data_IF_850461409615
#
_entry.id   IF_850461409615
#
_cell.length_a   1.000
_cell.length_b   1.000
_cell.length_c   1.000
_cell.angle_alpha   90.00
_cell.angle_beta   90.00
_cell.angle_gamma   90.00
#
_symmetry.space_group_name_H-M   'P 1'
#
loop_
_entity.id
_entity.type
_entity.pdbx_description
1 polymer ?
#
# COMPACT_ATOMS: atom_id res chain seq x y z
N UNK A 1 -11.49 18.47 11.94
CA UNK A 1 -12.53 17.16 12.09
C UNK A 1 -12.25 16.60 13.35
N UNK A 2 -12.87 16.59 14.29
CA UNK A 2 -12.88 16.28 15.55
C UNK A 2 -12.84 15.01 15.58
N UNK A 3 -11.75 14.36 17.47
CA UNK A 3 -12.25 12.77 17.41
C UNK A 3 -13.83 12.25 17.62
N UNK A 4 -14.56 13.00 18.05
CA UNK A 4 -15.80 12.67 18.18
C UNK A 4 -16.55 12.27 16.72
N UNK A 5 -15.87 12.95 15.74
CA UNK A 5 -16.97 12.84 14.25
C UNK A 5 -16.00 11.33 13.68
N UNK A 6 -14.70 10.80 14.08
CA UNK A 6 -14.14 9.54 13.59
C UNK A 6 -14.83 8.26 14.58
N UNK A 7 -14.67 8.29 16.17
CA UNK A 7 -15.68 7.87 16.97
C UNK A 7 -17.28 7.56 16.29
N UNK A 8 -18.00 8.46 15.63
CA UNK A 8 -19.23 8.41 15.59
C UNK A 8 -19.48 7.37 13.95
N UNK A 9 -18.62 7.99 13.10
CA UNK A 9 -19.01 6.95 11.53
C UNK A 9 -18.27 5.62 11.79
N UNK A 10 -17.36 5.41 13.21
CA UNK A 10 -16.62 3.58 13.72
C UNK A 10 -18.12 3.30 14.20
N UNK A 11 -18.48 3.99 15.00
CA UNK A 11 -19.73 3.38 15.70
C UNK A 11 -20.99 3.02 14.83
N UNK A 12 -21.02 3.72 13.55
CA UNK A 12 -22.49 3.73 13.00
C UNK A 12 -21.60 2.39 11.86
N UNK A 13 -20.79 1.64 12.02
CA UNK A 13 -20.03 0.89 10.97
C UNK A 13 -19.81 0.87 9.74
N UNK A 14 -19.14 2.42 9.31
CA UNK A 14 -18.55 3.09 8.84
C UNK A 14 -17.23 2.52 8.46
N UNK A 15 -16.30 2.90 7.86
CA UNK A 15 -14.79 2.96 7.15
C UNK A 15 -14.71 4.05 7.11
N UNK A 16 -13.81 5.01 8.07
CA UNK A 16 -13.67 6.62 8.18
C UNK A 16 -12.66 6.29 7.32
N UNK A 17 -12.01 5.57 6.59
CA UNK A 17 -10.69 5.66 5.73
C UNK A 17 -10.92 4.83 4.63
N UNK A 18 -12.31 4.50 4.14
CA UNK A 18 -12.40 3.57 3.49
C UNK A 18 -12.04 4.80 1.79
N UNK A 19 -12.69 6.13 1.92
CA UNK A 19 -12.03 7.04 0.58
C UNK A 19 -10.97 7.15 0.32
N UNK A 20 -10.16 7.16 1.77
CA UNK A 20 -8.40 7.41 1.50
C UNK A 20 -8.04 6.43 1.18
N UNK A 21 -8.02 5.40 1.90
CA UNK A 21 -7.72 3.84 1.22
C UNK A 21 -7.91 3.51 -0.50
N UNK A 22 -8.97 4.07 -1.27
CA UNK A 22 -9.78 3.90 -2.24
C UNK A 22 -8.62 4.75 -3.21
N UNK A 23 -8.16 6.26 -2.63
CA UNK A 23 -7.63 7.09 -3.33
C UNK A 23 -6.14 6.39 -3.14
N UNK A 24 -5.20 5.62 -2.72
CA UNK A 24 -4.29 5.08 -2.27
C UNK A 24 -4.31 4.13 -3.71
N UNK A 25 -5.44 2.76 -3.75
CA UNK A 25 -5.51 2.10 -4.51
C UNK A 25 -5.31 2.24 -5.75
N UNK A 26 -6.34 3.18 -6.45
CA UNK A 26 -6.49 4.10 -7.44
C UNK A 26 -4.91 4.30 -7.92
N UNK A 27 -4.48 5.23 -7.45
CA UNK A 27 -2.59 5.89 -7.21
C UNK A 27 -1.98 4.32 -7.88
N UNK A 28 -2.17 3.20 -6.99
CA UNK A 28 -1.26 2.15 -7.07
C UNK A 28 -1.46 1.49 -8.41
N UNK A 29 -3.01 1.45 -8.62
CA UNK A 29 -3.02 1.01 -10.52
C UNK A 29 -2.51 1.53 -10.83
N UNK A 30 -2.79 2.76 -11.23
CA UNK A 30 -2.30 3.91 -12.55
C UNK A 30 -0.60 3.34 -12.50
N UNK A 31 0.17 3.59 -11.24
CA UNK A 31 1.37 3.27 -10.87
C UNK A 31 1.64 1.67 -11.53
N UNK A 32 0.99 1.11 -11.61
CA UNK A 32 1.54 -0.31 -11.61
C UNK A 32 1.08 -0.80 -13.13
N UNK A 33 0.22 -0.50 -13.57
CA UNK A 33 -0.21 0.14 -15.36
C UNK A 33 0.81 0.42 -15.95
N UNK A 34 1.07 1.89 -15.67
CA UNK A 34 2.39 2.16 -16.26
C UNK A 34 3.42 1.44 -16.81
N UNK A 35 4.16 0.99 -15.56
CA UNK A 35 5.07 0.13 -14.66
C UNK A 35 4.86 -1.22 -15.54
N UNK A 36 4.16 -1.98 -15.97
CA UNK A 36 3.43 -3.07 -16.76
C UNK A 36 3.76 -2.81 -18.33
N UNK A 37 3.36 -1.36 -18.85
CA UNK A 37 3.62 -1.05 -20.33
C UNK A 37 4.97 -0.69 -20.77
N UNK A 38 5.78 -0.88 -19.59
CA UNK A 38 7.21 -0.71 -20.03
C UNK A 38 7.90 -1.78 -19.46
N UNK A 39 7.36 -3.09 -19.19
CA UNK A 39 8.24 -3.91 -18.80
C UNK A 39 9.00 -3.94 -17.70
N UNK A 40 8.25 -3.24 -16.41
CA UNK A 40 9.12 -3.05 -14.93
C UNK A 40 8.98 -3.52 -14.50
N UNK A 41 7.17 -3.80 -14.43
CA UNK A 41 6.33 -5.10 -13.03
C UNK A 41 5.63 -5.83 -14.25
N UNK A 42 5.40 -7.17 -13.47
CA UNK A 42 5.03 -8.37 -13.68
C UNK A 42 3.48 -7.50 -14.40
N UNK A 43 2.40 -8.12 -15.07
CA UNK A 43 1.34 -7.59 -15.23
C UNK A 43 -0.06 -8.07 -14.23
N UNK A 44 0.61 -9.08 -13.61
CA UNK A 44 -0.29 -9.85 -12.77
C UNK A 44 -0.10 -9.50 -11.41
N UNK A 45 0.88 -8.70 -11.03
CA UNK A 45 0.73 -7.48 -9.51
C UNK A 45 -0.77 -6.85 -9.20
N UNK A 46 -1.51 -7.37 -8.83
CA UNK A 46 -2.82 -6.59 -8.06
C UNK A 46 -2.53 -5.38 -7.05
N UNK A 47 -3.02 -3.92 -7.69
CA UNK A 47 -3.14 -2.84 -6.69
C UNK A 47 -2.98 -3.42 -5.36
N UNK A 48 -4.12 -3.56 -4.91
CA UNK A 48 -4.32 -4.29 -3.41
C UNK A 48 -3.49 -4.54 -2.96
N UNK A 49 -2.79 -6.25 -2.96
CA UNK A 49 -1.85 -6.85 -2.60
C UNK A 49 -0.40 -5.64 -1.96
N UNK A 50 -0.98 -4.99 -3.41
CA UNK A 50 0.85 -3.62 -3.07
C UNK A 50 0.50 -2.81 -2.00
N UNK A 51 -0.64 -2.35 -1.71
CA UNK A 51 -1.74 -1.46 -0.64
C UNK A 51 -1.28 -2.00 0.67
N UNK A 52 -1.79 -3.46 0.75
CA UNK A 52 -1.86 -4.18 1.86
C UNK A 52 -0.33 -4.51 2.34
N UNK A 53 1.02 -4.74 1.48
CA UNK A 53 1.79 -5.15 1.80
C UNK A 53 2.40 -4.08 2.34
N UNK A 54 2.32 -2.87 1.69
CA UNK A 54 2.79 -1.60 2.51
C UNK A 54 2.25 -0.97 3.61
N UNK A 55 1.30 -1.51 3.47
CA UNK A 55 0.24 -0.98 4.75
C UNK A 55 1.22 -2.03 6.17
N UNK A 56 1.38 -3.24 6.05
CA UNK A 56 1.75 -4.24 6.67
C UNK A 56 3.40 -3.81 7.21
N UNK A 57 4.02 -3.52 5.98
CA UNK A 57 5.39 -2.13 6.44
C UNK A 57 5.20 -1.40 7.26
N UNK A 58 4.60 -0.58 6.89
CA UNK A 58 4.38 0.94 7.39
C UNK A 58 3.85 0.63 9.37
N UNK A 59 3.35 -0.20 9.50
CA UNK A 59 2.85 -0.83 10.98
C UNK A 59 3.87 -1.20 11.65
N UNK A 60 4.99 -2.31 11.00
CA UNK A 60 5.73 -2.47 11.70
C UNK A 60 6.98 -1.67 11.32
N UNK A 61 7.41 -0.74 10.73
CA UNK A 61 8.06 0.45 10.37
C UNK A 61 8.42 1.23 11.45
N UNK A 62 7.39 1.68 12.27
CA UNK A 62 7.08 2.56 14.25
C UNK A 62 8.06 1.24 15.22
N UNK A 63 8.07 0.16 14.66
CA UNK A 63 8.59 -0.88 15.96
C UNK A 63 9.99 -0.72 15.41
N UNK A 64 10.22 -1.36 14.04
CA UNK A 64 11.58 -1.32 13.97
C UNK A 64 12.45 0.04 13.82
N UNK A 65 13.98 -0.12 14.36
CA UNK A 65 14.94 0.94 15.01
C UNK A 65 15.54 1.16 13.49
N UNK A 66 15.40 0.14 13.25
CA UNK A 66 16.56 0.18 11.47
C UNK A 66 15.80 0.94 10.17
N UNK A 67 16.11 1.91 9.56
CA UNK A 67 15.67 2.79 8.38
C UNK A 67 15.85 1.71 7.47
N UNK A 68 17.46 1.08 7.92
CA UNK A 68 18.23 0.25 6.22
C UNK A 68 17.05 -1.15 6.22
N UNK A 69 16.92 -1.51 7.25
CA UNK A 69 16.05 -2.93 7.23
C UNK A 69 14.46 -2.37 7.28
N UNK A 70 14.19 -1.94 6.69
CA UNK A 70 12.71 -0.95 6.44
C UNK A 70 12.92 -0.60 4.58
N UNK A 71 14.14 -0.26 4.38
CA UNK A 71 14.43 0.03 3.10
C UNK A 71 14.83 -1.82 2.37
N UNK A 72 15.37 -2.22 2.80
CA UNK A 72 15.42 -4.04 2.68
C UNK A 72 13.83 -4.66 1.79
N UNK A 73 13.24 -4.39 3.43
CA UNK A 73 11.41 -5.03 3.20
C UNK A 73 10.92 -4.14 1.92
N UNK A 74 11.29 -3.27 1.74
CA UNK A 74 10.88 -2.27 0.20
C UNK A 74 11.18 -3.11 -1.01
N UNK A 75 12.68 -3.33 -0.44
CA UNK A 75 13.18 -3.61 -1.97
C UNK A 75 12.92 -5.60 -2.35
N UNK A 76 12.60 -5.85 -0.89
CA UNK A 76 11.95 -7.38 -1.39
C UNK A 76 10.79 -7.65 -1.86
N UNK A 77 9.66 -6.46 -1.76
CA UNK A 77 8.45 -6.54 -2.66
C UNK A 77 8.14 -6.09 -3.47
N UNK A 78 9.30 -4.93 -3.94
CA UNK A 78 9.37 -4.57 -5.51
C UNK A 78 9.95 -5.68 -6.41
N UNK A 79 11.18 -6.48 -5.77
CA UNK A 79 11.31 -7.33 -6.65
C UNK A 79 10.79 -8.58 -6.53
N UNK A 80 9.51 -8.51 -5.68
CA UNK A 80 8.50 -9.91 -6.00
C UNK A 80 7.10 -9.45 -6.83
N UNK A 81 7.15 -8.03 -7.24
CA UNK A 81 6.18 -7.39 -8.21
C UNK A 81 7.18 -7.06 -9.71
N UNK A 82 8.25 -7.24 -9.34
CA UNK A 82 9.18 -6.79 -10.72
C UNK A 82 8.88 -7.55 -12.13
N UNK A 83 9.12 -7.22 -13.13
CA UNK A 83 8.44 -8.15 -14.27
C UNK A 83 10.05 -9.46 -14.03
N UNK A 84 9.57 -10.36 -14.36
CA UNK A 84 10.44 -11.98 -14.77
C UNK A 84 11.08 -12.00 -16.30
N UNK A 85 12.40 -12.39 -16.49
CA UNK A 85 12.97 -12.77 -17.47
C UNK A 85 12.45 -13.72 -18.54
#
# INVERSE_FOLDING_TARGET
>A
MSSDAIGAVVAAGGDPFAQSRGRVDEAVGTLLAAAAAVGVTRPEAEPDDVVVSLSGIAMVAAVLKDPVQISRVLDLLYEGIRARP
#
